data_IF_965313595029
#
_entry.id   IF_965313595029
#
_cell.length_a   1.000
_cell.length_b   1.000
_cell.length_c   1.000
_cell.angle_alpha   90.00
_cell.angle_beta   90.00
_cell.angle_gamma   90.00
#
_symmetry.space_group_name_H-M   'P 1'
#
loop_
_entity.id
_entity.type
_entity.pdbx_description
1 polymer ?
#
# COMPACT_ATOMS: atom_id res chain seq x y z
N UNK A 1 1.44 -7.35 25.09
CA UNK A 1 3.02 -6.82 24.86
C UNK A 1 2.50 -5.43 24.54
N UNK A 2 1.98 -4.44 24.66
CA UNK A 2 2.00 -3.41 24.03
C UNK A 2 3.21 -2.62 22.76
N UNK A 3 3.30 -1.70 21.83
CA UNK A 3 3.70 -1.17 20.99
C UNK A 3 4.94 -0.22 21.84
N UNK A 4 4.33 0.19 22.91
CA UNK A 4 5.33 0.70 23.81
C UNK A 4 6.73 -0.07 24.58
N UNK A 5 6.26 -1.23 24.63
CA UNK A 5 7.32 -2.34 24.73
C UNK A 5 8.24 -2.81 23.40
N UNK A 6 7.96 -2.45 22.15
CA UNK A 6 8.90 -2.89 21.61
C UNK A 6 10.10 -1.96 21.43
N UNK A 7 11.26 -2.02 21.41
CA UNK A 7 12.39 -1.99 21.56
C UNK A 7 13.15 -0.25 21.30
N UNK A 8 12.84 -0.27 19.94
CA UNK A 8 13.05 1.34 19.29
C UNK A 8 12.27 2.40 20.19
N UNK A 9 11.07 2.03 21.17
CA UNK A 9 10.41 3.18 22.01
C UNK A 9 10.45 2.79 23.06
N UNK A 10 10.71 1.96 24.14
CA UNK A 10 11.24 1.28 25.04
C UNK A 10 11.51 2.77 25.63
N UNK A 11 12.20 3.31 25.14
CA UNK A 11 13.10 5.14 26.13
C UNK A 11 12.28 5.73 26.21
N UNK A 12 10.53 5.92 25.35
CA UNK A 12 10.09 6.97 25.51
C UNK A 12 8.84 6.61 26.59
N UNK A 13 8.37 7.83 27.42
CA UNK A 13 7.69 7.40 28.25
C UNK A 13 5.87 7.77 27.68
N UNK A 14 5.04 7.22 28.29
CA UNK A 14 3.43 7.60 28.48
C UNK A 14 3.80 9.03 27.59
N UNK A 15 3.80 10.01 28.89
CA UNK A 15 3.58 11.51 28.83
C UNK A 15 4.32 12.02 27.30
N UNK A 16 5.40 11.29 26.60
CA UNK A 16 6.00 12.01 25.52
C UNK A 16 5.42 10.92 24.36
N UNK A 17 5.12 9.77 24.35
CA UNK A 17 4.03 9.17 23.12
C UNK A 17 2.88 10.05 23.64
N UNK A 18 1.98 10.69 24.19
CA UNK A 18 1.41 11.20 24.25
C UNK A 18 1.23 12.59 23.71
N UNK A 19 2.67 13.32 23.95
CA UNK A 19 2.97 14.65 23.20
C UNK A 19 3.61 14.54 21.97
N UNK A 20 3.80 13.39 21.57
CA UNK A 20 3.88 13.13 20.30
C UNK A 20 2.76 12.89 19.11
N UNK A 21 1.97 12.20 19.84
CA UNK A 21 0.62 12.25 18.78
C UNK A 21 -0.22 13.10 19.13
N UNK A 22 -0.03 14.64 19.87
CA UNK A 22 -0.87 15.67 19.73
C UNK A 22 0.18 16.60 18.55
N UNK A 23 1.20 16.20 18.93
CA UNK A 23 2.56 17.37 17.60
C UNK A 23 1.77 16.17 15.96
N UNK A 24 1.90 15.19 16.55
CA UNK A 24 1.39 14.73 14.78
C UNK A 24 -0.24 15.13 14.33
N UNK A 25 -0.72 15.08 15.30
CA UNK A 25 -2.10 15.63 14.97
C UNK A 25 -2.59 17.08 15.05
N UNK A 26 -1.12 18.12 15.82
CA UNK A 26 -1.32 19.30 14.87
C UNK A 26 -0.68 19.48 13.68
N UNK A 27 0.26 18.58 13.04
CA UNK A 27 0.73 18.54 11.70
C UNK A 27 -0.50 18.67 10.72
N UNK A 28 -1.44 17.30 11.36
CA UNK A 28 -2.73 17.13 10.11
C UNK A 28 -3.38 18.60 10.29
N UNK A 29 -3.71 19.11 11.24
CA UNK A 29 -4.55 20.34 11.29
C UNK A 29 -4.49 20.83 10.33
N UNK A 30 -2.87 21.35 10.73
CA UNK A 30 -2.15 22.78 9.84
C UNK A 30 -2.13 22.32 8.20
N UNK A 31 -1.88 21.14 7.77
CA UNK A 31 -2.34 20.80 6.23
C UNK A 31 -3.87 20.81 5.77
N UNK A 32 -4.95 20.62 7.08
CA UNK A 32 -5.94 20.22 6.52
C UNK A 32 -6.77 22.03 6.51
N UNK A 33 -5.94 23.08 7.48
CA UNK A 33 -6.41 24.53 7.26
C UNK A 33 -5.54 25.25 6.27
N UNK A 34 -4.89 24.69 5.70
CA UNK A 34 -4.28 25.46 4.64
C UNK A 34 -4.30 24.79 3.30
N UNK A 35 -5.00 23.67 3.34
CA UNK A 35 -5.64 23.48 2.06
C UNK A 35 -6.20 24.51 0.77
N UNK A 36 -5.60 24.35 -0.13
CA UNK A 36 -5.98 25.78 -0.73
C UNK A 36 -6.18 25.16 -2.32
N UNK A 37 -6.24 26.38 -3.47
CA UNK A 37 -6.64 26.04 -4.89
C UNK A 37 -5.28 25.07 -5.47
N UNK A 38 -3.97 25.78 -5.11
CA UNK A 38 -2.85 24.91 -5.72
C UNK A 38 -3.07 23.75 -5.47
N UNK A 39 -3.38 23.27 -4.39
CA UNK A 39 -3.98 21.86 -4.15
C UNK A 39 -4.62 21.39 -5.01
N UNK A 40 -5.99 21.87 -5.05
CA UNK A 40 -7.11 21.66 -6.28
C UNK A 40 -5.76 21.07 -7.83
N UNK A 41 -5.58 22.14 -8.12
CA UNK A 41 -4.73 22.45 -9.69
C UNK A 41 -3.87 21.40 -9.40
N UNK A 42 -3.53 20.95 -8.85
CA UNK A 42 -2.03 19.31 -8.92
C UNK A 42 -2.90 18.73 -9.27
N UNK A 43 -3.80 18.02 -8.57
CA UNK A 43 -4.80 16.76 -9.17
C UNK A 43 -5.32 16.92 -10.38
N UNK A 44 -6.01 18.13 -10.82
CA UNK A 44 -6.81 18.14 -12.35
C UNK A 44 -5.64 18.20 -13.15
N UNK A 45 -4.32 18.85 -12.88
CA UNK A 45 -2.63 18.28 -13.94
C UNK A 45 -2.49 17.35 -13.89
N UNK A 46 -2.94 16.30 -12.87
CA UNK A 46 -2.12 14.97 -13.66
C UNK A 46 -2.74 14.00 -14.01
N UNK A 47 -4.19 14.63 -13.60
CA UNK A 47 -5.46 13.85 -14.45
C UNK A 47 -5.69 14.68 -15.84
N UNK A 48 -4.77 15.45 -16.21
CA UNK A 48 -4.86 16.03 -17.97
C UNK A 48 -3.21 15.60 -18.47
N UNK A 49 -2.45 15.39 -17.82
CA UNK A 49 -0.97 14.84 -18.06
C UNK A 49 -1.24 13.57 -18.60
N UNK A 50 -2.21 12.66 -17.57
CA UNK A 50 -2.38 11.12 -17.62
C UNK A 50 -3.45 10.97 -19.19
N UNK A 51 -5.06 12.01 -18.92
CA UNK A 51 -5.41 11.66 -19.96
C UNK A 51 -4.88 11.92 -21.22
N UNK A 52 -3.74 12.88 -21.71
CA UNK A 52 -3.21 13.33 -22.96
C UNK A 52 -2.07 12.32 -23.19
N UNK A 53 -1.21 11.69 -21.98
CA UNK A 53 -0.53 10.54 -22.60
C UNK A 53 -0.99 9.52 -22.96
N UNK A 54 -2.28 9.16 -22.79
CA UNK A 54 -2.95 7.84 -22.91
C UNK A 54 -3.98 8.34 -24.12
N UNK A 55 -3.78 9.63 -24.75
CA UNK A 55 -4.59 9.78 -26.17
C UNK A 55 -3.25 9.47 -27.07
N UNK A 56 -2.15 10.57 -26.63
CA UNK A 56 -1.10 10.57 -27.86
C UNK A 56 -0.19 9.07 -27.65
N UNK A 57 -0.33 7.90 -26.63
CA UNK A 57 0.02 6.88 -26.70
C UNK A 57 -0.89 6.12 -27.69
N UNK A 58 -2.72 5.98 -27.46
CA UNK A 58 -3.54 5.86 -28.64
C UNK A 58 -3.18 5.76 -29.87
N UNK A 59 -3.20 6.97 -30.49
CA UNK A 59 -2.84 7.81 -31.84
C UNK A 59 -1.63 7.43 -32.20
N UNK A 60 -0.44 7.55 -31.73
CA UNK A 60 0.82 7.15 -31.88
C UNK A 60 0.87 5.29 -32.43
N UNK A 61 0.26 4.51 -31.34
CA UNK A 61 -0.06 3.15 -32.06
C UNK A 61 -0.53 3.08 -33.24
N UNK A 62 -1.48 4.00 -34.00
CA UNK A 62 -1.65 3.66 -35.18
C UNK A 62 -0.61 3.34 -36.56
N UNK A 63 0.54 4.21 -35.72
CA UNK A 63 1.63 3.32 -36.54
C UNK A 63 2.53 2.35 -36.12
N UNK A 64 2.39 2.04 -35.40
CA UNK A 64 2.87 0.40 -34.72
C UNK A 64 3.94 -0.72 -35.09
N UNK A 65 3.70 -0.25 -36.78
CA UNK A 65 4.42 -1.43 -37.57
C UNK A 65 6.24 -1.03 -37.81
N UNK A 66 5.76 0.32 -37.08
CA UNK A 66 7.43 1.38 -36.90
C UNK A 66 7.81 1.01 -35.69
N UNK A 67 9.09 0.22 -35.56
CA UNK A 67 9.50 0.26 -34.02
C UNK A 67 9.39 1.47 -33.19
N UNK A 68 10.11 2.66 -33.36
CA UNK A 68 10.25 3.82 -32.43
C UNK A 68 8.77 4.22 -32.53
N UNK A 69 7.48 4.18 -33.04
CA UNK A 69 6.14 4.45 -32.68
C UNK A 69 5.70 3.55 -31.78
N UNK A 70 5.67 1.94 -31.84
CA UNK A 70 5.40 1.03 -30.82
C UNK A 70 6.18 1.23 -29.72
N UNK A 71 7.21 2.00 -29.57
CA UNK A 71 7.74 2.09 -28.38
C UNK A 71 7.71 3.18 -27.66
N UNK A 72 7.61 4.45 -28.66
CA UNK A 72 6.72 5.71 -27.89
C UNK A 72 5.49 5.38 -27.59
N UNK A 73 5.05 4.52 -28.04
CA UNK A 73 2.91 4.48 -27.73
C UNK A 73 3.12 3.45 -26.71
N UNK A 74 3.88 2.25 -26.07
CA UNK A 74 4.26 1.76 -25.51
C UNK A 74 4.75 2.32 -24.26
N UNK A 75 5.14 3.21 -24.14
CA UNK A 75 6.17 4.00 -23.09
C UNK A 75 5.12 5.15 -22.96
N UNK A 76 4.69 6.00 -23.34
CA UNK A 76 3.25 6.52 -23.28
C UNK A 76 2.05 5.93 -22.68
N UNK A 77 1.91 4.66 -23.14
CA UNK A 77 0.24 4.52 -22.16
C UNK A 77 0.88 3.47 -21.02
N UNK A 78 2.25 3.15 -20.94
CA UNK A 78 2.77 2.41 -19.78
C UNK A 78 2.98 3.87 -18.53
N UNK A 79 3.45 4.86 -19.24
CA UNK A 79 3.57 6.09 -18.20
C UNK A 79 1.80 6.78 -17.96
N UNK A 80 0.94 6.53 -18.26
CA UNK A 80 -0.34 7.27 -18.63
C UNK A 80 -1.26 5.80 -17.71
N UNK A 81 -1.18 4.80 -17.69
CA UNK A 81 -1.27 3.62 -16.52
C UNK A 81 -0.78 3.64 -15.20
N UNK A 82 0.21 3.66 -14.77
CA UNK A 82 1.00 4.03 -13.65
C UNK A 82 0.58 5.91 -12.83
N UNK A 83 0.43 7.10 -13.60
CA UNK A 83 0.08 7.78 -13.09
C UNK A 83 -1.79 7.53 -12.71
N UNK A 84 -2.57 6.78 -14.14
CA UNK A 84 -4.07 6.16 -13.45
C UNK A 84 -4.15 5.47 -12.02
N UNK A 85 -3.19 4.89 -12.23
CA UNK A 85 -3.18 3.58 -10.76
C UNK A 85 -2.24 4.54 -9.43
N UNK A 86 -1.48 5.28 -9.19
CA UNK A 86 -0.07 5.58 -8.54
C UNK A 86 -0.92 6.69 -8.24
N UNK A 87 -0.57 7.89 -8.59
CA UNK A 87 -0.55 8.90 -8.16
C UNK A 87 -2.32 9.35 -7.92
N UNK A 88 -3.22 9.13 -9.41
CA UNK A 88 -4.43 9.22 -9.39
C UNK A 88 -5.30 8.76 -8.65
N UNK A 89 -5.52 7.26 -8.82
CA UNK A 89 -6.94 6.62 -8.50
C UNK A 89 -6.31 6.15 -7.03
N UNK A 90 -5.17 5.80 -6.49
CA UNK A 90 -4.79 5.57 -5.34
C UNK A 90 -5.10 6.53 -4.69
N UNK A 91 -4.32 7.71 -4.67
CA UNK A 91 -4.92 9.04 -3.94
C UNK A 91 -6.12 9.94 -4.05
N UNK A 92 -7.21 9.75 -4.48
CA UNK A 92 -8.40 9.94 -5.11
C UNK A 92 -9.42 8.72 -4.09
N UNK A 93 -8.75 7.43 -4.23
CA UNK A 93 -9.64 6.54 -3.14
C UNK A 93 -9.42 6.72 -1.72
N UNK A 94 -7.75 7.35 -1.37
CA UNK A 94 -7.88 7.61 -0.13
C UNK A 94 -8.98 8.97 0.24
N UNK A 95 -9.35 9.73 -0.73
CA UNK A 95 -10.45 11.06 -0.01
C UNK A 95 -9.27 11.83 0.21
N UNK A 96 -8.21 12.30 -0.44
CA UNK A 96 -7.10 13.06 -0.49
C UNK A 96 -7.64 14.22 -1.18
N UNK A 97 -8.81 14.46 -1.96
CA UNK A 97 -9.56 15.41 -2.50
C UNK A 97 -10.92 15.61 -2.65
N UNK A 98 -11.50 14.90 -1.41
CA UNK A 98 -12.95 15.12 -0.75
C UNK A 98 -13.23 16.37 -0.54
N UNK A 99 -12.09 16.94 0.02
CA UNK A 99 -12.76 18.91 0.69
C UNK A 99 -13.06 19.17 -0.40
N UNK A 100 -12.90 19.29 -1.73
CA UNK A 100 -13.31 20.00 -2.72
C UNK A 100 -14.80 19.75 -3.10
N UNK A 101 -15.36 18.69 -2.75
CA UNK A 101 -16.62 18.30 -3.21
C UNK A 101 -16.98 18.21 -4.06
N UNK A 102 -16.32 17.85 -5.55
CA UNK A 102 -16.21 17.74 -6.68
C UNK A 102 -16.00 16.48 -6.74
N UNK A 103 -17.67 15.85 -7.28
CA UNK A 103 -18.37 14.76 -7.86
C UNK A 103 -17.03 13.77 -8.84
N UNK A 104 -16.32 14.48 -10.12
CA UNK A 104 -15.37 13.93 -10.69
C UNK A 104 -14.19 13.59 -9.79
N UNK A 105 -14.03 13.67 -9.19
CA UNK A 105 -13.01 13.56 -8.32
C UNK A 105 -13.42 13.53 -6.83
N UNK A 106 -13.55 12.71 -6.85
CA UNK A 106 -14.38 11.91 -4.75
C UNK A 106 -14.36 10.64 -5.08
N UNK A 107 -13.75 10.06 -3.81
CA UNK A 107 -13.41 8.76 -3.19
C UNK A 107 -14.88 8.00 -3.47
N UNK A 108 -15.79 8.68 -3.47
CA UNK A 108 -17.08 7.85 -3.52
C UNK A 108 -17.21 7.73 -4.80
N UNK A 109 -16.62 7.79 -6.12
CA UNK A 109 -17.32 8.14 -7.21
C UNK A 109 -16.05 7.60 -8.35
N UNK A 110 -14.77 7.50 -7.89
CA UNK A 110 -13.52 7.10 -8.56
C UNK A 110 -14.12 5.82 -9.13
N UNK A 111 -13.64 5.39 -10.03
CA UNK A 111 -13.23 4.25 -10.04
C UNK A 111 -11.57 3.82 -11.22
N UNK A 112 -11.08 3.31 -11.29
CA UNK A 112 -9.70 2.84 -11.59
C UNK A 112 -9.82 1.86 -12.62
N UNK A 113 -9.04 2.17 -13.57
CA UNK A 113 -8.11 1.57 -14.52
C UNK A 113 -7.73 0.03 -14.45
N UNK A 114 -8.24 -0.77 -13.63
CA UNK A 114 -7.55 -2.03 -13.01
C UNK A 114 -8.45 -3.36 -13.16
N UNK A 115 -8.00 -4.47 -12.73
CA UNK A 115 -8.85 -5.67 -12.57
C UNK A 115 -9.73 -5.40 -11.40
N UNK A 116 -9.32 -4.82 -10.22
CA UNK A 116 -9.78 -5.24 -9.17
C UNK A 116 -10.81 -3.59 -9.07
N UNK A 117 -11.87 -3.64 -8.49
CA UNK A 117 -13.23 -3.01 -8.43
C UNK A 117 -12.91 -2.01 -7.13
N UNK A 118 -13.04 -0.35 -7.14
CA UNK A 118 -12.84 0.59 -6.28
C UNK A 118 -13.47 0.32 -5.01
N UNK A 119 -14.68 -0.56 -4.62
CA UNK A 119 -15.45 -0.53 -3.66
C UNK A 119 -14.50 -1.69 -2.71
N UNK A 120 -13.72 -2.75 -3.47
CA UNK A 120 -13.14 -3.98 -2.47
C UNK A 120 -12.04 -3.19 -2.35
N UNK A 121 -11.31 -2.76 -3.67
CA UNK A 121 -9.70 -2.09 -2.34
C UNK A 121 -10.09 -1.13 -1.74
N UNK A 122 -10.82 -0.39 -1.65
CA UNK A 122 -11.31 0.70 -0.74
C UNK A 122 -11.54 -0.15 1.05
N UNK A 123 -12.20 -1.32 0.85
CA UNK A 123 -12.57 -1.92 2.25
C UNK A 123 -11.16 -2.61 2.31
N UNK A 124 -9.85 -3.28 1.27
CA UNK A 124 -8.99 -3.84 2.09
C UNK A 124 -7.62 -3.35 2.32
N UNK A 125 -7.57 -1.74 1.46
CA UNK A 125 -6.38 -1.07 1.45
C UNK A 125 -6.82 -0.11 2.70
N UNK A 126 -7.75 0.79 2.92
CA UNK A 126 -8.12 2.18 3.48
C UNK A 126 -8.59 1.77 4.92
N UNK A 127 -9.23 0.18 5.08
CA UNK A 127 -9.70 -0.07 6.14
C UNK A 127 -8.91 -0.67 6.58
N UNK A 128 -8.85 -2.15 6.26
CA UNK A 128 -7.62 -3.15 7.23
C UNK A 128 -6.54 -2.67 6.74
N UNK A 129 -5.71 -2.23 5.73
CA UNK A 129 -4.18 -2.10 5.59
C UNK A 129 -4.03 -1.15 6.63
N UNK A 130 -4.29 -0.29 5.81
CA UNK A 130 -3.85 1.27 6.83
C UNK A 130 -4.43 0.73 8.92
N UNK A 131 -5.43 0.64 9.02
CA UNK A 131 -5.84 0.32 10.34
C UNK A 131 -4.75 -0.46 10.95
N UNK A 132 -3.93 -1.61 10.10
CA UNK A 132 -3.28 -2.41 10.63
C UNK A 132 -2.39 -2.87 9.75
N UNK A 133 -2.04 -1.91 9.39
CA UNK A 133 -0.45 -1.58 9.16
C UNK A 133 0.13 -2.72 9.59
N UNK A 134 0.80 -3.96 8.56
CA UNK A 134 2.34 -4.38 9.10
C UNK A 134 1.82 -5.74 10.52
N UNK A 135 0.56 -5.66 10.71
CA UNK A 135 0.31 -7.00 11.86
C UNK A 135 0.06 -7.91 11.06
N UNK A 136 0.67 -8.75 11.69
CA UNK A 136 0.40 -10.55 11.39
C UNK A 136 -0.83 -10.91 11.42
N UNK A 137 -1.74 -11.49 10.58
CA UNK A 137 -3.14 -12.39 10.86
C UNK A 137 -4.15 -11.08 10.90
N UNK A 138 -3.77 -10.19 10.61
CA UNK A 138 -4.60 -9.16 10.19
C UNK A 138 -4.40 -8.29 8.87
N UNK A 139 -3.43 -7.71 8.57
CA UNK A 139 -3.01 -7.14 7.75
C UNK A 139 -2.83 -8.57 6.32
N UNK A 140 -3.62 -7.93 5.59
CA UNK A 140 -3.54 -9.16 4.27
C UNK A 140 -2.32 -8.83 3.11
N UNK A 141 -1.87 -7.85 3.30
CA UNK A 141 -1.06 -7.30 2.36
C UNK A 141 0.32 -7.70 2.34
N UNK A 142 0.21 -8.49 3.80
CA UNK A 142 1.71 -9.26 4.12
C UNK A 142 1.97 -10.07 3.11
N UNK A 143 2.41 -9.86 2.10
CA UNK A 143 2.95 -10.85 0.99
C UNK A 143 2.00 -11.19 0.52
N UNK A 144 0.55 -10.71 0.43
CA UNK A 144 -0.06 -11.10 -0.72
C UNK A 144 -0.72 -12.47 -0.49
N UNK A 145 -1.19 -13.18 0.89
CA UNK A 145 -1.28 -14.21 1.01
C UNK A 145 -0.59 -15.42 0.47
N UNK A 146 0.51 -15.12 -0.62
CA UNK A 146 1.18 -16.40 -1.08
C UNK A 146 2.88 -15.97 -1.06
N UNK A 147 3.16 -14.95 -0.11
CA UNK A 147 4.46 -14.62 -0.22
C UNK A 147 4.72 -15.08 2.28
N UNK A 148 5.64 -15.49 1.94
CA UNK A 148 6.12 -15.66 3.45
C UNK A 148 6.78 -14.30 3.74
N UNK A 149 6.85 -13.13 4.21
CA UNK A 149 7.40 -12.01 4.32
C UNK A 149 7.90 -12.10 5.70
N UNK A 150 7.35 -12.45 7.23
CA UNK A 150 8.08 -12.77 8.17
C UNK A 150 7.99 -13.82 9.40
N UNK A 151 9.28 -14.00 9.65
CA UNK A 151 9.56 -15.19 10.53
C UNK A 151 9.46 -15.99 11.59
N UNK A 152 7.87 -14.98 11.83
CA UNK A 152 6.55 -15.21 12.52
C UNK A 152 5.45 -16.50 11.83
N UNK A 153 5.40 -16.25 10.45
CA UNK A 153 4.38 -16.85 9.93
C UNK A 153 5.01 -18.36 9.46
N UNK A 154 4.25 -19.24 9.66
CA UNK A 154 4.63 -20.68 9.64
C UNK A 154 5.09 -20.80 8.64
N UNK A 155 6.47 -21.47 8.54
CA UNK A 155 7.20 -22.44 7.10
C UNK A 155 6.40 -23.46 6.73
N UNK A 156 6.33 -23.70 5.36
CA UNK A 156 6.12 -24.98 4.68
C UNK A 156 6.52 -25.20 3.79
N UNK A 157 6.68 -26.41 2.60
CA UNK A 157 7.52 -26.66 1.97
C UNK A 157 6.61 -26.00 0.27
N UNK A 158 5.40 -25.28 0.64
CA UNK A 158 5.01 -24.26 -0.30
C UNK A 158 5.83 -23.03 -0.55
N UNK A 159 6.13 -22.67 0.51
CA UNK A 159 7.37 -21.52 0.48
C UNK A 159 8.98 -21.80 -0.25
N UNK A 160 9.06 -22.58 -1.04
CA UNK A 160 10.53 -23.05 -1.65
C UNK A 160 9.82 -22.59 -2.28
N UNK A 161 8.48 -22.07 -3.27
CA UNK A 161 8.43 -22.02 -5.04
C UNK A 161 8.34 -20.40 -4.60
N UNK A 162 8.50 -19.57 -3.09
CA UNK A 162 8.39 -18.40 -3.40
C UNK A 162 9.18 -17.02 -4.45
N UNK A 163 10.20 -17.42 -4.82
CA UNK A 163 10.65 -16.75 -5.74
C UNK A 163 9.80 -16.78 -6.99
N UNK A 164 9.23 -17.94 -7.59
CA UNK A 164 8.74 -17.91 -8.75
C UNK A 164 7.15 -17.41 -8.02
N UNK A 165 6.55 -17.53 -7.60
CA UNK A 165 5.68 -16.89 -7.18
C UNK A 165 5.80 -15.44 -7.08
N UNK A 166 6.43 -14.95 -6.64
CA UNK A 166 6.90 -13.22 -7.22
C UNK A 166 7.18 -12.70 -7.96
N UNK A 167 7.76 -13.65 -8.84
CA UNK A 167 7.81 -13.18 -10.33
C UNK A 167 6.59 -13.19 -11.27
N UNK A 168 5.62 -14.45 -10.70
CA UNK A 168 3.92 -14.43 -10.77
C UNK A 168 3.43 -13.08 -10.36
N UNK A 169 3.20 -12.95 -9.12
CA UNK A 169 2.54 -12.16 -8.47
C UNK A 169 3.34 -10.53 -9.08
N UNK A 170 4.66 -10.26 -8.80
CA UNK A 170 4.92 -8.91 -9.98
C UNK A 170 4.50 -8.22 -11.28
N UNK A 171 4.69 -9.59 -12.42
CA UNK A 171 4.29 -9.66 -13.86
C UNK A 171 3.14 -9.45 -13.78
N UNK A 172 1.77 -10.07 -12.74
CA UNK A 172 0.45 -10.10 -13.00
C UNK A 172 -0.24 -9.55 -11.61
N UNK A 173 0.46 -8.06 -11.21
CA UNK A 173 0.11 -7.61 -9.91
C UNK A 173 -1.04 -6.95 -9.88
N UNK A 174 -1.89 -6.31 -11.12
CA UNK A 174 -2.82 -6.39 -10.89
C UNK A 174 -4.32 -7.55 -10.68
N UNK A 175 -3.92 -8.16 -11.25
CA UNK A 175 -4.93 -9.54 -11.16
C UNK A 175 -4.51 -10.25 -9.74
N UNK A 176 -3.28 -10.41 -9.21
CA UNK A 176 -3.11 -10.83 -7.75
C UNK A 176 -3.51 -10.20 -7.08
N UNK A 177 -3.68 -8.99 -7.15
CA UNK A 177 -4.51 -7.83 -5.87
C UNK A 177 -5.61 -8.31 -6.06
N UNK A 178 -6.49 -7.73 -7.13
CA UNK A 178 -8.34 -8.33 -7.53
C UNK A 178 -8.40 -9.68 -7.09
N UNK A 179 -7.89 -10.78 -6.98
CA UNK A 179 -8.04 -11.89 -6.44
C UNK A 179 -7.73 -11.80 -5.10
N UNK A 180 -6.78 -11.59 -4.37
CA UNK A 180 -6.25 -11.11 -2.87
C UNK A 180 -7.57 -10.80 -1.99
N UNK A 181 -8.24 -9.81 -2.58
CA UNK A 181 -8.89 -9.12 -1.54
C UNK A 181 -10.53 -10.01 -1.78
N UNK A 182 -10.59 -11.54 -2.52
CA UNK A 182 -11.47 -12.11 -2.00
C UNK A 182 -11.44 -12.18 -0.54
N UNK A 183 -10.66 -12.20 -0.30
CA UNK A 183 -9.90 -13.08 0.62
C UNK A 183 -10.17 -14.35 1.28
N UNK A 184 -9.13 -15.15 0.50
CA UNK A 184 -9.36 -16.77 0.02
C UNK A 184 -9.36 -17.50 1.28
N UNK A 185 -8.64 -16.72 2.44
CA UNK A 185 -8.80 -17.81 4.05
C UNK A 185 -10.13 -17.58 4.37
N UNK A 186 -11.10 -16.44 4.31
CA UNK A 186 -12.10 -16.63 4.97
C UNK A 186 -13.26 -17.20 4.42
N UNK A 187 -13.24 -17.40 2.54
CA UNK A 187 -13.39 -18.46 1.82
C UNK A 187 -13.24 -20.12 2.68
N UNK A 188 -11.85 -20.39 2.99
CA UNK A 188 -11.52 -21.59 2.95
C UNK A 188 -11.92 -22.20 4.11
N UNK A 189 -12.64 -20.83 5.36
CA UNK A 189 -12.53 -20.92 6.69
C UNK A 189 -14.42 -21.22 6.45
N UNK A 190 -15.18 -20.91 5.38
CA UNK A 190 -16.64 -20.76 5.73
C UNK A 190 -17.11 -19.48 6.29
N UNK A 191 -16.43 -18.69 6.60
CA UNK A 191 -16.85 -17.59 7.41
C UNK A 191 -17.23 -16.09 6.12
N UNK A 192 -16.80 -16.46 4.70
CA UNK A 192 -17.37 -15.85 3.90
C UNK A 192 -18.54 -15.88 3.32
N UNK A 193 -20.03 -15.13 3.44
CA UNK A 193 -20.96 -15.47 2.66
C UNK A 193 -21.55 -15.41 0.95
N UNK A 194 -21.36 -16.74 0.80
CA UNK A 194 -21.39 -17.33 -0.39
C UNK A 194 -22.09 -16.36 -1.58
N UNK A 195 -22.99 -15.17 -1.08
CA UNK A 195 -23.50 -14.36 -1.68
C UNK A 195 -22.79 -12.86 -2.09
N UNK A 196 -21.72 -12.82 -1.15
CA UNK A 196 -20.71 -11.83 -1.23
C UNK A 196 -19.94 -11.72 -1.87
N UNK A 197 -19.18 -13.53 -1.62
CA UNK A 197 -18.19 -13.74 -2.51
C UNK A 197 -18.68 -13.71 -4.26
N UNK A 198 -19.99 -14.48 -4.77
CA UNK A 198 -20.76 -14.20 -5.87
C UNK A 198 -20.59 -12.47 -6.07
N UNK A 199 -20.85 -11.67 -5.62
CA UNK A 199 -21.29 -10.42 -5.90
C UNK A 199 -19.59 -9.49 -6.52
N UNK A 200 -18.94 -9.84 -5.66
CA UNK A 200 -17.03 -9.68 -5.78
C UNK A 200 -16.30 -9.87 -7.21
N UNK A 201 -16.58 -11.41 -7.35
CA UNK A 201 -16.14 -12.26 -8.32
C UNK A 201 -16.72 -11.68 -9.53
N UNK A 202 -18.23 -11.42 -9.43
CA UNK A 202 -18.83 -10.89 -10.79
C UNK A 202 -18.34 -9.53 -11.24
N UNK A 203 -17.95 -8.59 -9.99
CA UNK A 203 -17.53 -7.04 -9.86
C UNK A 203 -16.66 -7.44 -10.50
N UNK A 204 -15.13 -8.14 -10.36
CA UNK A 204 -14.02 -8.13 -10.65
C UNK A 204 -14.36 -8.98 -12.20
N UNK A 205 -14.63 -10.07 -12.66
CA UNK A 205 -14.93 -10.54 -13.75
C UNK A 205 -15.42 -9.43 -14.84
N UNK A 206 -16.32 -8.49 -14.71
CA UNK A 206 -16.99 -7.65 -15.53
C UNK A 206 -15.64 -6.33 -15.44
N UNK A 207 -14.92 -6.05 -14.61
CA UNK A 207 -13.27 -5.04 -14.60
C UNK A 207 -12.54 -5.78 -15.85
N UNK A 208 -12.21 -7.41 -15.56
CA UNK A 208 -11.75 -7.82 -16.36
C UNK A 208 -11.98 -7.81 -17.86
N UNK A 209 -13.37 -8.58 -18.20
CA UNK A 209 -13.58 -8.38 -19.74
C UNK A 209 -13.68 -6.74 -20.11
N UNK A 210 -13.84 -5.70 -19.13
CA UNK A 210 -13.64 -4.45 -19.56
C UNK A 210 -12.65 -4.01 -20.18
N UNK A 211 -11.48 -4.33 -19.21
CA UNK A 211 -9.61 -4.59 -19.74
C UNK A 211 -9.52 -5.11 -20.76
N UNK A 212 -9.79 -6.68 -20.85
CA UNK A 212 -9.06 -7.33 -22.01
C UNK A 212 -10.01 -6.72 -23.79
N UNK A 213 -11.22 -6.46 -23.45
CA UNK A 213 -12.15 -5.78 -24.55
C UNK A 213 -11.57 -4.73 -24.99
N UNK A 214 -11.49 -3.60 -24.51
CA UNK A 214 -10.66 -2.47 -24.47
C UNK A 214 -9.00 -2.65 -24.86
N UNK A 215 -7.95 -3.67 -24.48
CA UNK A 215 -6.92 -3.12 -24.25
C UNK A 215 -6.43 -4.52 -25.54
N UNK A 216 -7.05 -5.39 -26.04
CA UNK A 216 -6.64 -6.05 -26.68
C UNK A 216 -7.67 -7.04 -27.53
N UNK A 217 -8.78 -6.07 -27.65
CA UNK A 217 -9.93 -6.71 -28.95
C UNK A 217 -9.99 -4.91 -29.92
N UNK A 218 -10.60 -3.94 -28.74
CA UNK A 218 -10.67 -2.45 -29.37
C UNK A 218 -9.85 -1.70 -29.92
N UNK A 219 -8.66 -1.49 -29.03
CA UNK A 219 -7.87 -0.57 -29.76
C UNK A 219 -7.23 -1.21 -30.96
N UNK A 220 -6.75 -2.80 -30.51
CA UNK A 220 -5.67 -3.09 -31.68
C UNK A 220 -6.61 -3.44 -33.22
N UNK A 221 -7.97 -3.96 -32.86
CA UNK A 221 -8.47 -3.61 -34.39
C UNK A 221 -8.98 -2.82 -34.86
N UNK A 222 -8.69 -1.30 -33.86
CA UNK A 222 -8.93 0.31 -34.24
C UNK A 222 -7.30 0.10 -35.37
N UNK A 223 -6.59 -0.12 -35.25
CA UNK A 223 -5.33 0.08 -36.21
C UNK A 223 -5.19 -1.03 -36.87
N UNK A 224 -6.14 -1.56 -37.37
CA UNK A 224 -6.39 -2.66 -38.80
C UNK A 224 -5.32 -4.06 -39.02
N UNK A 225 -4.36 -3.41 -39.83
CA UNK A 225 -3.16 -4.43 -40.44
C UNK A 225 -2.22 -4.56 -39.00
N UNK A 226 -2.38 -3.65 -38.20
CA UNK A 226 -1.45 -3.31 -36.75
C UNK A 226 -1.70 -4.26 -35.68
N UNK A 227 -2.81 -4.54 -35.76
CA UNK A 227 -3.11 -5.23 -34.70
C UNK A 227 -2.13 -6.29 -33.60
N UNK A 228 -1.93 -7.23 -34.29
CA UNK A 228 -0.83 -7.79 -33.07
C UNK A 228 0.23 -6.89 -32.60
N UNK A 229 0.76 -6.05 -32.99
CA UNK A 229 1.71 -4.55 -32.83
C UNK A 229 1.02 -3.78 -31.95
N UNK A 230 0.08 -3.73 -31.67
CA UNK A 230 -0.94 -2.55 -31.15
C UNK A 230 -1.21 -3.22 -29.82
N UNK A 231 -1.10 -4.73 -29.86
CA UNK A 231 -1.78 -5.88 -28.71
C UNK A 231 -0.76 -6.03 -27.97
N UNK A 232 0.33 -6.21 -28.58
CA UNK A 232 1.94 -5.84 -27.66
C UNK A 232 2.38 -5.26 -26.79
N UNK A 233 1.77 -3.77 -27.50
CA UNK A 233 2.25 -2.59 -27.07
C UNK A 233 1.26 -2.35 -25.83
N UNK A 234 0.28 -2.87 -25.70
CA UNK A 234 -1.00 -2.80 -25.07
C UNK A 234 -0.10 -3.80 -23.62
N UNK A 235 -0.07 -4.79 -23.83
CA UNK A 235 0.40 -6.05 -23.14
C UNK A 235 1.80 -4.74 -22.29
N UNK A 236 2.96 -5.28 -23.52
CA UNK A 236 3.87 -3.90 -22.55
C UNK A 236 3.82 -2.91 -21.49
N UNK A 237 2.90 -2.00 -21.86
CA UNK A 237 2.02 -0.79 -20.74
C UNK A 237 1.79 -1.43 -19.64
N UNK A 238 0.67 -2.49 -19.85
CA UNK A 238 0.08 -3.37 -18.70
C UNK A 238 1.19 -3.95 -17.86
N UNK A 239 2.42 -4.49 -18.09
CA UNK A 239 3.31 -5.09 -17.73
C UNK A 239 4.36 -4.18 -17.04
N UNK A 240 4.35 -2.94 -17.16
CA UNK A 240 5.17 -1.88 -17.31
C UNK A 240 4.47 -1.61 -15.68
N UNK A 241 3.25 -1.01 -16.07
CA UNK A 241 2.28 -0.55 -15.10
C UNK A 241 2.41 -1.58 -13.41
N UNK A 242 2.18 -2.86 -13.66
CA UNK A 242 2.45 -3.83 -12.83
C UNK A 242 3.66 -4.53 -12.08
N UNK A 243 4.63 -4.25 -12.94
CA UNK A 243 6.07 -4.24 -12.53
C UNK A 243 6.30 -3.05 -11.26
N UNK A 244 6.04 -1.81 -12.06
CA UNK A 244 6.08 -0.65 -11.18
C UNK A 244 5.51 -0.59 -9.62
N UNK A 245 4.18 -0.78 -9.75
CA UNK A 245 3.51 -0.57 -8.79
C UNK A 245 3.76 -1.91 -7.44
N UNK A 246 4.03 -3.47 -8.27
CA UNK A 246 4.49 -3.66 -7.12
C UNK A 246 5.99 -3.31 -6.46
N UNK A 247 7.06 -2.73 -7.19
CA UNK A 247 8.31 -2.33 -6.69
C UNK A 247 8.00 -1.80 -5.36
N UNK A 248 7.09 -0.38 -5.89
CA UNK A 248 6.59 0.90 -5.23
C UNK A 248 6.13 0.40 -3.82
N UNK A 249 5.15 -0.32 -3.98
CA UNK A 249 4.33 -1.30 -2.69
C UNK A 249 5.57 -1.74 -1.71
N UNK A 250 6.24 -2.95 -2.61
CA UNK A 250 6.99 -3.90 -1.46
C UNK A 250 8.13 -2.48 -1.31
N UNK A 251 8.67 -1.60 -1.76
CA UNK A 251 9.71 -0.80 -0.98
C UNK A 251 9.28 0.16 0.05
N UNK A 252 7.64 0.32 -0.32
CA UNK A 252 7.17 0.92 1.46
C UNK A 252 7.21 -0.36 2.69
N UNK A 253 7.05 -1.67 2.03
CA UNK A 253 6.67 -2.39 3.42
C UNK A 253 7.68 -3.63 3.79
N UNK A 254 8.29 -3.62 3.27
CA UNK A 254 9.14 -5.03 3.34
C UNK A 254 10.83 -4.73 3.38
N UNK A 255 11.14 -3.30 3.19
CA UNK A 255 12.84 -3.10 3.71
C UNK A 255 13.32 -3.43 4.71
N UNK A 256 14.51 -3.71 4.89
CA UNK A 256 14.89 -3.52 6.34
C UNK A 256 14.54 -2.39 7.39
N UNK A 257 13.92 -2.39 8.11
CA UNK A 257 13.83 -1.74 9.36
C UNK A 257 12.40 -1.49 9.65
N UNK A 258 11.70 -1.73 7.87
CA UNK A 258 10.37 -1.82 7.90
C UNK A 258 9.70 -3.09 9.12
N UNK A 259 8.86 -2.92 10.12
CA UNK A 259 8.64 -3.78 11.29
C UNK A 259 7.15 -4.92 11.04
N UNK A 260 7.34 -5.89 11.12
CA UNK A 260 5.90 -6.66 11.70
C UNK A 260 5.46 -6.45 12.62
N UNK A 261 4.29 -6.85 13.21
CA UNK A 261 3.44 -6.50 14.59
C UNK A 261 2.86 -8.07 14.76
N UNK A 262 2.63 -8.45 16.10
CA UNK A 262 1.47 -9.44 16.24
C UNK A 262 0.51 -8.98 16.74
N UNK A 263 -0.62 -9.81 16.70
CA UNK A 263 -2.33 -9.12 17.30
C UNK A 263 -1.70 -8.78 18.83
N UNK A 264 -1.26 -9.58 19.62
CA UNK A 264 -0.97 -9.18 20.55
C UNK A 264 -0.36 -8.25 21.15
N UNK A 265 0.37 -7.60 20.54
CA UNK A 265 1.52 -6.06 20.28
C UNK A 265 1.01 -5.06 19.84
N UNK A 266 -0.74 -5.03 19.34
CA UNK A 266 -1.83 -3.95 18.79
C UNK A 266 -3.18 -4.21 19.83
N UNK A 267 -2.91 -4.99 20.83
CA UNK A 267 -4.17 -5.46 21.82
C UNK A 267 -4.16 -4.03 22.93
N UNK A 268 -5.26 -3.47 22.38
CA UNK A 268 -5.99 -2.27 23.42
C UNK A 268 -4.74 -0.85 22.76
N UNK A 269 -4.53 -0.87 21.68
CA UNK A 269 -3.36 0.29 21.12
C UNK A 269 -4.26 1.55 21.00
N UNK A 270 -3.57 2.37 21.25
CA UNK A 270 -3.81 3.81 21.71
C UNK A 270 -3.60 4.55 20.58
N UNK A 271 -4.17 5.84 20.74
CA UNK A 271 -4.03 6.57 18.56
C UNK A 271 -2.64 7.02 18.74
N UNK A 272 -1.87 7.79 19.78
CA UNK A 272 -0.27 7.96 19.83
C UNK A 272 0.22 6.86 19.08
N UNK A 273 -0.12 5.24 19.89
CA UNK A 273 0.60 4.02 19.92
C UNK A 273 0.94 3.96 18.29
N UNK A 274 -0.92 3.68 17.79
CA UNK A 274 -0.77 3.14 16.28
C UNK A 274 -0.19 4.43 15.48
N UNK A 275 0.18 5.71 15.92
CA UNK A 275 0.92 6.84 14.52
C UNK A 275 2.58 6.18 15.05
N UNK A 276 3.13 5.93 16.54
CA UNK A 276 4.15 4.91 16.28
C UNK A 276 4.38 3.45 15.27
N UNK A 277 3.58 2.84 15.50
CA UNK A 277 3.48 1.98 14.89
C UNK A 277 3.41 1.94 13.06
N UNK A 278 2.53 2.66 12.86
CA UNK A 278 2.72 3.52 11.51
C UNK A 278 4.35 3.67 10.87
N UNK A 279 5.19 4.52 11.63
CA UNK A 279 6.10 5.03 11.54
C UNK A 279 7.09 3.67 11.49
N UNK A 280 7.21 2.72 12.28
CA UNK A 280 8.10 1.30 12.01
C UNK A 280 7.47 0.39 11.21
N UNK A 281 6.01 0.42 10.92
CA UNK A 281 5.59 -0.40 9.96
C UNK A 281 5.76 0.19 8.06
N UNK A 282 6.56 1.09 8.26
CA UNK A 282 6.62 1.89 7.05
C UNK A 282 8.06 2.14 6.83
N UNK A 283 8.33 2.33 5.57
CA UNK A 283 9.42 3.17 4.86
C UNK A 283 9.84 3.98 4.08
N UNK A 284 9.92 5.17 3.97
CA UNK A 284 10.49 6.00 3.24
C UNK A 284 11.47 5.40 1.68
N UNK A 285 11.17 6.04 0.37
CA UNK A 285 12.32 5.95 0.00
C UNK A 285 12.97 7.36 -1.05
N UNK A 286 14.16 7.33 -1.50
CA UNK A 286 14.46 8.41 -1.94
C UNK A 286 14.54 8.54 -3.22
N UNK A 287 13.95 10.26 -4.04
CA UNK A 287 13.89 10.29 -5.35
C UNK A 287 13.64 11.79 -6.10
N UNK A 288 13.45 12.07 -7.03
CA UNK A 288 13.11 12.98 -7.32
C UNK A 288 11.75 13.24 -7.49
N UNK A 289 11.20 15.06 -7.92
CA UNK A 289 10.05 14.45 -7.95
C UNK A 289 9.02 13.94 -8.66
N UNK A 290 9.96 13.85 -9.85
CA UNK A 290 9.16 12.79 -11.52
C UNK A 290 8.97 10.96 -10.55
N UNK A 291 10.26 10.68 -9.70
CA UNK A 291 9.99 9.52 -9.21
C UNK A 291 8.82 9.53 -8.09
N UNK A 292 8.80 10.98 -7.36
CA UNK A 292 7.46 11.03 -5.76
C UNK A 292 6.34 11.18 -6.92
N UNK A 293 5.88 11.53 -7.64
CA UNK A 293 4.93 11.36 -8.73
C UNK A 293 4.67 10.18 -9.44
N UNK A 294 5.15 9.93 -10.09
CA UNK A 294 5.08 8.28 -10.52
C UNK A 294 5.23 7.26 -9.73
N UNK A 295 5.28 6.96 -8.24
CA UNK A 295 5.09 6.36 -7.23
C UNK A 295 3.89 6.12 -6.63
N UNK A 296 2.59 7.43 -7.15
CA UNK A 296 2.01 7.97 -6.08
C UNK A 296 1.97 8.55 -4.92
N UNK A 297 2.99 9.12 -4.71
CA UNK A 297 3.99 10.01 -3.45
C UNK A 297 4.31 9.13 -2.48
N UNK A 298 4.19 7.74 -2.83
CA UNK A 298 4.73 6.57 -1.68
C UNK A 298 6.02 6.17 -1.95
N UNK A 299 7.14 7.39 -2.05
CA UNK A 299 8.67 7.56 -1.29
C UNK A 299 7.97 8.31 -0.10
N UNK A 300 7.05 8.77 0.42
CA UNK A 300 6.45 9.14 1.47
C UNK A 300 5.83 8.43 2.39
N UNK A 301 5.79 6.66 2.54
CA UNK A 301 5.16 6.03 2.91
C UNK A 301 4.53 6.12 4.45
N UNK A 302 5.94 6.81 4.78
CA UNK A 302 5.70 6.60 6.58
C UNK A 302 4.25 7.82 6.64
N UNK A 303 4.80 9.24 5.95
CA UNK A 303 3.56 9.90 6.00
C UNK A 303 2.01 9.58 5.33
N UNK A 304 2.12 8.94 4.34
CA UNK A 304 0.98 8.28 4.00
C UNK A 304 0.45 7.77 4.83
N UNK A 305 0.72 6.95 5.46
CA UNK A 305 0.07 6.00 6.39
C UNK A 305 -0.01 6.58 7.87
N UNK A 306 0.58 7.71 8.18
CA UNK A 306 0.09 8.42 9.31
C UNK A 306 -1.45 9.43 8.90
N UNK A 307 -1.01 9.87 7.49
CA UNK A 307 -2.09 10.85 6.91
C UNK A 307 -2.74 10.47 5.59
N UNK A 308 -2.92 9.38 5.32
CA UNK A 308 -3.62 8.56 4.22
C UNK A 308 -4.44 9.83 3.25
N UNK A 309 -4.96 10.64 4.04
CA UNK A 309 -6.34 11.22 3.65
C UNK A 309 -5.68 12.83 2.94
N UNK A 310 -4.58 12.63 3.33
CA UNK A 310 -3.78 14.38 3.11
C UNK A 310 -3.71 14.19 1.60
N UNK A 311 -3.84 15.62 1.00
CA UNK A 311 -3.02 15.50 -0.41
C UNK A 311 -1.61 14.83 -0.74
N UNK A 312 -1.28 14.05 -1.46
CA UNK A 312 0.22 13.69 -1.63
C UNK A 312 0.94 14.96 -1.95
N UNK A 313 0.45 15.86 -2.76
CA UNK A 313 1.71 16.79 -2.92
C UNK A 313 1.73 17.31 -1.88
N UNK A 314 1.26 17.14 -0.59
CA UNK A 314 1.68 18.40 0.69
C UNK A 314 2.71 16.89 1.28
N UNK A 315 2.77 15.77 0.98
CA UNK A 315 3.86 14.80 1.87
C UNK A 315 5.39 15.53 2.01
N UNK A 316 6.19 16.38 0.79
CA UNK A 316 7.33 16.24 0.90
C UNK A 316 6.99 17.59 2.29
N UNK A 317 6.67 18.18 2.22
CA UNK A 317 6.51 18.98 3.73
C UNK A 317 5.92 18.11 5.24
N UNK A 318 4.92 17.75 4.68
CA UNK A 318 5.07 17.27 5.99
C UNK A 318 5.88 16.45 6.29
N UNK A 319 6.76 15.57 5.28
CA UNK A 319 7.95 14.82 5.87
C UNK A 319 8.92 15.36 6.23
N UNK A 320 9.48 16.83 6.22
CA UNK A 320 9.79 17.75 6.81
C UNK A 320 10.16 17.81 8.76
N UNK A 321 8.27 17.68 8.56
CA UNK A 321 8.00 17.98 10.32
C UNK A 321 8.25 16.58 11.09
N UNK A 322 7.57 15.57 10.69
CA UNK A 322 7.79 14.25 10.63
C UNK A 322 9.13 14.07 11.37
N UNK A 323 9.87 14.06 10.26
CA UNK A 323 11.60 13.62 10.28
C UNK A 323 11.95 14.37 11.31
N UNK A 324 11.80 16.10 11.90
CA UNK A 324 12.28 16.61 13.21
C UNK A 324 11.52 16.20 14.44
N UNK A 325 10.22 15.36 14.34
CA UNK A 325 9.63 14.57 15.32
C UNK A 325 10.26 13.30 15.82
N UNK A 326 10.79 12.75 14.88
CA UNK A 326 11.31 11.20 15.10
C UNK A 326 13.22 11.87 15.73
N UNK A 327 13.11 12.73 15.08
CA UNK A 327 14.62 13.42 15.36
C UNK A 327 14.64 14.01 17.29
N UNK A 328 14.05 14.35 17.77
CA UNK A 328 13.11 14.83 18.83
C UNK A 328 12.96 13.37 19.80
N UNK A 329 12.56 12.60 19.32
CA UNK A 329 12.29 11.49 20.05
C UNK A 329 13.18 10.86 19.93
N UNK A 330 14.31 10.93 19.16
CA UNK A 330 14.99 9.33 19.05
C UNK A 330 14.39 8.36 18.36
N UNK A 331 13.20 8.65 17.56
CA UNK A 331 12.26 7.27 16.64
C UNK A 331 13.17 7.19 15.43
N UNK A 332 13.25 6.14 14.67
CA UNK A 332 13.69 5.69 13.79
C UNK A 332 12.80 6.28 13.01
N UNK A 333 13.56 6.65 11.42
CA UNK A 333 12.87 7.06 10.18
C UNK A 333 13.76 6.65 9.43
N UNK A 334 12.21 5.14 8.85
CA UNK A 334 13.46 4.66 7.89
C UNK A 334 13.14 5.31 6.56
N UNK A 335 14.31 5.07 5.98
CA UNK A 335 14.30 5.84 4.51
C UNK A 335 15.88 5.44 3.75
N UNK A 336 15.75 5.49 2.79
CA UNK A 336 17.10 4.71 1.61
C UNK A 336 16.95 5.19 0.02
N UNK A 337 17.88 4.78 -0.80
CA UNK A 337 17.34 4.66 -2.26
C UNK A 337 16.89 3.43 -2.43
N UNK A 338 15.70 4.13 -3.55
CA UNK A 338 15.13 3.23 -3.91
C UNK A 338 15.36 1.61 -4.49
N UNK A 339 16.42 1.66 -5.03
CA UNK A 339 17.25 0.22 -5.51
C UNK A 339 18.00 -0.44 -4.53
N UNK A 340 17.80 -0.24 -3.13
CA UNK A 340 18.13 -0.91 -2.37
C UNK A 340 17.65 -1.38 -1.75
N UNK A 341 16.54 -0.33 -1.11
CA UNK A 341 15.17 -0.85 -0.35
C UNK A 341 14.19 -2.08 -1.42
N UNK A 342 14.40 -2.01 -3.04
CA UNK A 342 13.36 -3.07 -3.69
C UNK A 342 14.91 -4.26 -3.41
N UNK A 343 15.89 -4.68 -3.29
CA UNK A 343 17.01 -5.52 -2.94
C UNK A 343 17.15 -5.98 -1.81
N UNK A 344 16.85 -5.14 -0.67
CA UNK A 344 16.00 -5.40 0.60
C UNK A 344 14.88 -6.65 0.86
N UNK A 345 13.94 -6.47 0.04
CA UNK A 345 12.68 -6.63 -0.14
C UNK A 345 13.02 -8.52 -0.64
N UNK A 346 13.14 -8.20 -1.79
CA UNK A 346 13.92 -9.15 -2.91
C UNK A 346 14.36 -10.27 -1.92
N UNK A 347 15.55 -9.80 -0.91
CA UNK A 347 16.55 -10.48 -0.59
C UNK A 347 15.77 -11.19 1.00
N UNK A 348 14.45 -10.22 1.35
CA UNK A 348 13.90 -11.20 2.47
C UNK A 348 12.89 -12.42 1.71
N UNK A 349 12.44 -12.00 0.58
CA UNK A 349 11.58 -12.65 0.09
C UNK A 349 12.44 -14.14 -0.02
N UNK A 350 13.56 -13.76 -0.75
CA UNK A 350 14.65 -15.22 -1.36
C UNK A 350 14.62 -15.99 0.14
N UNK A 351 15.27 -15.29 1.70
CA UNK A 351 15.80 -15.94 2.23
C UNK A 351 14.30 -16.38 3.46
N UNK A 352 13.25 -15.65 3.01
CA UNK A 352 11.77 -16.49 3.58
C UNK A 352 11.04 -17.41 2.79
N UNK A 353 11.94 -18.44 1.90
CA UNK A 353 11.50 -18.62 1.01
C UNK A 353 11.55 -20.67 1.90
N UNK A 354 13.42 -20.41 2.60
CA UNK A 354 13.82 -21.24 3.42
C UNK A 354 13.38 -21.32 4.68
N UNK A 355 13.36 -22.79 5.39
CA UNK A 355 12.92 -22.61 7.09
C UNK A 355 13.76 -21.78 7.67
N UNK A 356 13.34 -21.62 9.05
CA UNK A 356 14.25 -20.48 10.08
C UNK A 356 15.49 -20.90 10.23
N UNK A 357 15.46 -22.69 10.27
CA UNK A 357 16.55 -22.98 11.09
C UNK A 357 17.95 -23.01 10.09
N UNK A 358 17.31 -22.40 8.50
CA UNK A 358 18.62 -22.10 7.49
C UNK A 358 19.21 -21.20 7.25
N UNK A 359 18.41 -19.96 7.59
CA UNK A 359 18.84 -19.02 7.71
C UNK A 359 18.88 -17.97 8.93
N UNK A 360 20.04 -18.05 9.30
CA UNK A 360 20.58 -17.71 10.92
C UNK A 360 21.17 -15.98 10.53
N UNK A 361 20.42 -15.54 10.03
CA UNK A 361 20.51 -14.16 9.95
C UNK A 361 19.59 -12.96 10.53
N UNK A 362 21.00 -12.26 11.77
CA UNK A 362 19.88 -11.62 12.39
C UNK A 362 19.03 -10.20 11.57
N UNK A 363 20.01 -9.88 10.44
CA UNK A 363 19.34 -8.72 9.60
C UNK A 363 17.67 -9.06 9.64
N UNK A 364 17.11 -10.13 9.01
CA UNK A 364 15.46 -10.63 8.99
C UNK A 364 15.29 -10.13 10.47
N UNK A 365 14.34 -9.67 10.80
CA UNK A 365 13.65 -9.83 11.75
C UNK A 365 13.35 -10.99 12.92
N UNK A 366 14.10 -11.04 14.14
CA UNK A 366 14.51 -11.97 14.15
C UNK A 366 13.24 -12.21 15.91
N UNK A 367 12.83 -13.49 16.18
CA UNK A 367 12.03 -13.20 17.09
C UNK A 367 13.18 -12.33 18.68
N UNK A 368 12.09 -11.34 19.14
CA UNK A 368 12.54 -10.55 19.77
C UNK A 368 13.29 -11.25 20.92
N UNK A 369 14.35 -11.17 21.45
CA UNK A 369 14.89 -12.21 22.65
C UNK A 369 13.96 -11.88 23.83
N UNK A 370 13.32 -12.89 24.24
CA UNK A 370 12.46 -12.58 25.69
C UNK A 370 13.52 -11.99 26.59
N UNK A 371 13.68 -10.18 26.72
CA UNK A 371 14.29 -9.67 27.41
C UNK A 371 14.37 -9.82 28.99
N UNK A 372 14.80 -10.51 29.88
CA UNK A 372 14.99 -11.27 31.18
C UNK A 372 14.05 -9.85 31.96
N UNK A 373 13.16 -10.13 32.52
CA UNK A 373 12.85 -8.98 33.31
C UNK A 373 13.36 -8.43 34.06
N UNK A 374 13.43 -6.85 34.47
CA UNK A 374 14.08 -6.02 35.59
C UNK A 374 12.74 -5.71 36.27
N UNK A 375 13.05 -5.81 37.60
CA UNK A 375 12.08 -5.30 38.42
C UNK A 375 11.18 -4.31 38.27
N UNK A 376 10.17 -3.99 37.91
CA UNK A 376 9.20 -2.75 37.96
C UNK A 376 8.22 -2.54 37.10
N UNK A 377 7.14 -3.87 36.64
CA UNK A 377 5.96 -3.95 36.19
C UNK A 377 5.05 -3.33 36.99
N UNK A 378 4.64 -2.39 36.68
CA UNK A 378 2.99 -1.73 36.59
C UNK A 378 2.09 -2.90 36.69
N UNK A 379 1.66 -3.91 37.17
CA UNK A 379 0.71 -4.50 37.69
C UNK A 379 -0.99 -3.76 36.72
N UNK A 380 -0.82 -3.95 35.10
CA UNK A 380 -2.35 -4.45 34.36
C UNK A 380 -3.26 -5.58 34.55
N UNK A 381 -4.36 -5.33 35.22
CA UNK A 381 -5.16 -6.13 35.23
C UNK A 381 -5.74 -6.91 34.04
N UNK A 382 -4.51 -8.55 33.62
CA UNK A 382 -5.20 -9.37 32.79
C UNK A 382 -6.64 -9.63 32.64
N UNK A 383 -7.20 -8.96 31.82
CA UNK A 383 -8.65 -9.22 31.36
C UNK A 383 -8.62 -11.09 30.68
N UNK A 384 -10.14 -11.71 31.54
CA UNK A 384 -10.64 -12.85 30.97
C UNK A 384 -10.44 -13.40 29.95
N UNK A 385 -10.92 -14.32 29.52
CA UNK A 385 -10.85 -14.80 27.61
C UNK A 385 -12.24 -14.77 27.88
N UNK A 386 -13.58 -14.59 28.54
CA UNK A 386 -14.75 -14.18 28.42
C UNK A 386 -14.82 -13.06 27.91
N UNK A 387 -13.76 -11.59 28.26
CA UNK A 387 -13.91 -10.71 27.56
C UNK A 387 -13.35 -10.29 26.07
N UNK A 388 -12.43 -11.31 26.27
CA UNK A 388 -11.86 -11.33 24.88
C UNK A 388 -12.78 -11.97 23.34
N UNK A 389 -13.84 -12.20 23.70
CA UNK A 389 -14.91 -12.44 23.12
C UNK A 389 -15.90 -11.05 22.55
N UNK A 390 -16.18 -10.61 23.53
CA UNK A 390 -16.67 -9.71 23.85
C UNK A 390 -16.05 -8.12 22.82
N UNK A 391 -15.00 -8.47 22.66
CA UNK A 391 -14.76 -6.63 21.18
C UNK A 391 -14.02 -7.70 20.61
N UNK A 392 -14.65 -8.19 19.04
CA UNK A 392 -14.22 -7.79 17.63
C UNK A 392 -14.87 -6.60 17.81
N UNK A 393 -13.71 -5.77 17.18
CA UNK A 393 -14.23 -4.34 16.92
C UNK A 393 -15.12 -4.30 16.16
N UNK A 394 -16.36 -4.00 16.13
CA UNK A 394 -17.22 -3.36 15.39
C UNK A 394 -17.24 -2.36 14.78
N UNK A 395 -16.80 -2.77 13.34
CA UNK A 395 -16.50 -1.96 11.86
C UNK A 395 -17.08 -0.64 12.07
N UNK A 396 -16.55 0.32 11.97
CA UNK A 396 -17.48 2.21 11.82
C UNK A 396 -17.15 2.41 12.73
N UNK A 397 -16.09 2.73 13.74
CA UNK A 397 -16.14 4.05 15.11
C UNK A 397 -15.09 4.85 14.61
N UNK A 398 -14.16 4.66 13.65
CA UNK A 398 -12.75 5.95 13.72
C UNK A 398 -12.58 6.78 12.60
N UNK A 399 -13.33 6.37 11.30
CA UNK A 399 -13.32 7.18 10.04
C UNK A 399 -15.15 7.76 9.84
N UNK A 400 -15.88 8.02 11.42
CA UNK A 400 -17.14 8.67 11.10
C UNK A 400 -17.13 9.88 11.56
N UNK A 401 -15.65 10.39 12.36
CA UNK A 401 -15.59 11.72 12.60
C UNK A 401 -14.86 12.40 11.79
N UNK A 402 -14.63 12.33 10.81
CA UNK A 402 -13.78 12.78 9.52
C UNK A 402 -14.49 13.71 8.91
N UNK A 403 -15.84 12.98 8.57
CA UNK A 403 -16.82 13.38 7.70
C UNK A 403 -18.20 13.97 8.73
N UNK A 404 -18.45 14.99 9.37
CA UNK A 404 -19.73 16.07 9.78
C UNK A 404 -18.93 16.83 10.42
#
# INVERSE_FOLDING_TARGET
>A
MAIADVKEYTHLTTEEVEELGRELDAIRADVEESRNEDDAAYIYRMITIQRRLAAAGRITLFASFFPPAWLAGAAMLGTAKILENMEIGHNVMHGQWDWMNDPEVHSSNWEWDTAQPAEQWKHSHNYVHHQFTNVLGYDNDIGYGILRMAREQKWSPFNLGQPIYNAALATLFQWGVALHDLDLEAIRKREKDPRVMKKQLKQIGRKIRRQITKDYVVYPALTGPHFLATASANATANLMRNLWSYMIIFCGHFPDGAMHFTEEEVEDETRPEWYLRQMLGSANFEGGKLLHIMSGSLGFQIEHHLFPDLPSNRYPEIAVKVRALCDKYGIPYTTGPLHRQYGQALRTILKLSLPNSWTRDASVTGPRGTGSSGPGTVERHRKTDAERQVRRPETGRYMSRATA
#
